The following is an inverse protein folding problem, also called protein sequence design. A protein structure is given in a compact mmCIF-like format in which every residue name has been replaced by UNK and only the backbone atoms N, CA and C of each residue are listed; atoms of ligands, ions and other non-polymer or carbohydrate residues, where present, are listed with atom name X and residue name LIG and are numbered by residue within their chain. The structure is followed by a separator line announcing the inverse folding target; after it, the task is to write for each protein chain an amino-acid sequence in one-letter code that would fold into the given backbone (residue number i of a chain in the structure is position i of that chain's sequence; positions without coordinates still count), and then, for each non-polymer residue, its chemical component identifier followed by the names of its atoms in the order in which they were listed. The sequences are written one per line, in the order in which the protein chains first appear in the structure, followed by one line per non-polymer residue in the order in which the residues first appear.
data_IF_515478828535
#
_entry.id   IF_515478828535
#
_cell.length_a   1.000
_cell.length_b   1.000
_cell.length_c   1.000
_cell.angle_alpha   90.00
_cell.angle_beta   90.00
_cell.angle_gamma   90.00
#
_symmetry.space_group_name_H-M   'P 1'
#
loop_
_entity.id
_entity.type
_entity.pdbx_description
1 polymer ?
#
# COMPACT_ATOMS: atom_id res chain seq x y z
N UNK A 1 -8.84 12.24 4.60
CA UNK A 1 -7.37 12.31 4.56
C UNK A 1 -6.50 11.05 4.67
N UNK A 2 -5.26 10.94 4.31
CA UNK A 2 -4.60 9.96 4.53
C UNK A 2 -3.72 10.02 6.00
N UNK A 3 -3.63 9.13 6.77
CA UNK A 3 -3.21 9.18 8.19
C UNK A 3 -2.10 8.15 8.37
N UNK A 4 -0.84 8.05 8.60
CA UNK A 4 0.15 6.70 8.18
C UNK A 4 0.98 7.28 9.74
N UNK A 5 1.53 6.02 10.51
CA UNK A 5 2.12 5.45 11.42
C UNK A 5 3.16 4.52 11.38
N UNK A 6 4.59 5.45 11.49
CA UNK A 6 5.51 4.47 11.74
C UNK A 6 5.85 3.72 12.52
N UNK A 7 7.36 2.72 12.46
CA UNK A 7 7.58 1.92 13.74
C UNK A 7 8.20 2.94 15.13
N UNK A 8 8.40 3.80 14.84
CA UNK A 8 8.63 5.08 15.95
C UNK A 8 7.33 5.91 16.43
N UNK A 9 6.26 4.82 16.27
CA UNK A 9 5.08 6.49 16.19
C UNK A 9 4.60 7.33 15.47
N UNK A 10 5.91 7.74 14.69
CA UNK A 10 5.44 9.03 14.28
C UNK A 10 4.50 9.51 13.14
N UNK A 11 3.64 10.34 13.48
CA UNK A 11 2.48 10.43 12.56
C UNK A 11 2.55 11.38 11.63
N UNK A 12 2.81 11.01 10.22
CA UNK A 12 2.36 11.72 8.86
C UNK A 12 0.69 11.52 8.71
N UNK A 13 -0.02 13.28 8.47
CA UNK A 13 -0.91 13.21 7.79
C UNK A 13 -0.84 14.28 6.27
N UNK A 14 -1.65 13.30 5.21
CA UNK A 14 -1.89 14.31 4.09
C UNK A 14 -3.36 14.35 3.82
N UNK A 15 -3.43 15.71 3.57
CA UNK A 15 -5.04 16.45 3.32
C UNK A 15 -5.37 15.41 2.20
N UNK A 16 -6.46 15.92 1.69
CA UNK A 16 -6.96 15.19 0.36
C UNK A 16 -6.53 15.98 -0.69
N UNK A 17 -5.96 17.25 -0.66
CA UNK A 17 -5.99 18.45 -1.36
C UNK A 17 -3.74 17.96 -1.61
N UNK A 18 -3.26 17.25 -0.21
CA UNK A 18 -1.60 17.37 -0.36
C UNK A 18 -1.47 15.81 -1.34
N UNK A 19 -2.39 15.22 -0.99
CA UNK A 19 -2.40 13.85 -1.49
C UNK A 19 -2.50 13.68 -2.88
N UNK A 20 -3.55 14.24 -3.57
CA UNK A 20 -3.58 14.53 -4.79
C UNK A 20 -2.71 15.47 -5.60
N UNK A 21 -1.70 16.70 -4.60
CA UNK A 21 -0.70 17.65 -5.45
C UNK A 21 0.29 16.71 -6.07
N UNK A 22 0.40 15.79 -4.86
CA UNK A 22 1.42 15.02 -4.36
C UNK A 22 1.30 13.51 -6.05
N UNK A 23 0.61 13.16 -5.87
CA UNK A 23 0.57 11.90 -6.92
C UNK A 23 0.50 12.88 -8.32
N UNK A 24 -0.30 13.45 -8.76
CA UNK A 24 -0.21 14.22 -9.56
C UNK A 24 1.39 14.45 -10.12
N UNK A 25 2.13 15.35 -8.75
CA UNK A 25 3.66 15.50 -9.45
C UNK A 25 4.25 14.09 -9.53
N UNK A 26 3.99 13.39 -8.84
CA UNK A 26 4.64 11.93 -9.41
C UNK A 26 4.38 11.66 -10.62
N UNK A 27 2.82 11.58 -10.71
CA UNK A 27 2.66 11.17 -12.48
C UNK A 27 3.62 12.20 -13.60
N UNK A 28 4.04 13.30 -13.12
CA UNK A 28 4.52 14.74 -14.04
C UNK A 28 6.33 13.60 -13.75
N UNK A 29 6.75 13.39 -12.82
CA UNK A 29 7.73 13.02 -12.26
C UNK A 29 8.08 11.59 -13.19
N UNK A 30 7.34 10.69 -13.26
CA UNK A 30 6.79 9.45 -13.78
C UNK A 30 7.12 10.01 -15.65
N UNK A 31 6.55 10.71 -16.51
CA UNK A 31 5.87 10.96 -17.41
C UNK A 31 7.41 11.53 -18.18
N UNK A 32 8.07 12.78 -17.29
CA UNK A 32 9.29 13.31 -17.46
C UNK A 32 10.67 11.86 -17.68
N UNK A 33 10.72 11.25 -17.06
CA UNK A 33 11.42 9.76 -17.04
C UNK A 33 10.90 8.73 -18.37
N UNK A 34 9.95 9.02 -18.73
CA UNK A 34 9.50 8.33 -20.30
C UNK A 34 8.46 7.42 -19.84
N UNK A 35 7.51 7.33 -18.68
CA UNK A 35 6.84 6.03 -18.60
C UNK A 35 5.40 6.77 -19.11
N UNK A 36 4.83 6.04 -20.06
CA UNK A 36 3.91 6.49 -21.13
C UNK A 36 2.67 5.64 -20.45
N UNK A 37 1.29 6.04 -21.06
CA UNK A 37 0.10 5.64 -20.73
C UNK A 37 -0.04 3.67 -21.29
N UNK A 38 0.07 2.75 -20.30
CA UNK A 38 -0.64 1.53 -20.63
C UNK A 38 1.23 0.75 -20.27
N UNK A 39 2.29 1.36 -19.95
CA UNK A 39 3.51 1.20 -19.47
C UNK A 39 3.19 -0.05 -18.07
N UNK A 40 3.83 -0.87 -17.73
CA UNK A 40 3.60 -1.39 -16.37
C UNK A 40 4.45 -1.25 -15.53
N UNK A 41 4.43 -0.28 -14.47
CA UNK A 41 5.38 -0.02 -13.36
C UNK A 41 5.10 -1.08 -12.11
N UNK A 42 6.16 -1.67 -11.49
CA UNK A 42 5.95 -2.28 -10.71
C UNK A 42 6.86 -1.60 -9.16
N UNK A 43 5.75 -1.51 -8.16
CA UNK A 43 6.03 -0.75 -6.97
C UNK A 43 6.05 -1.84 -5.79
N UNK A 44 7.41 -1.90 -5.86
CA UNK A 44 7.80 -2.67 -4.59
C UNK A 44 8.32 -2.04 -3.13
N UNK A 45 7.43 -0.88 -3.17
CA UNK A 45 7.11 -0.29 -2.03
C UNK A 45 6.66 -0.59 -0.48
N UNK A 46 7.60 -0.98 0.57
CA UNK A 46 6.80 -1.36 2.09
C UNK A 46 5.48 -0.28 2.16
N UNK A 47 4.85 -0.88 2.50
CA UNK A 47 3.45 0.00 3.96
C UNK A 47 3.90 1.14 3.95
N UNK A 48 3.64 2.25 3.08
CA UNK A 48 4.09 3.33 3.84
C UNK A 48 3.18 4.46 2.59
N UNK A 49 3.35 5.75 3.46
CA UNK A 49 2.69 6.62 2.50
C UNK A 49 3.16 7.00 1.42
N UNK A 50 4.19 7.06 1.10
CA UNK A 50 5.15 7.05 -0.09
C UNK A 50 4.49 5.76 -1.44
N UNK A 51 4.22 4.66 -0.89
CA UNK A 51 3.61 3.86 -1.13
C UNK A 51 2.03 3.98 -2.59
N UNK A 52 1.38 5.04 -1.07
CA UNK A 52 0.09 5.29 -1.56
C UNK A 52 0.32 6.65 -2.68
N UNK A 53 0.95 7.13 -2.46
CA UNK A 53 1.25 8.24 -3.39
C UNK A 53 1.83 8.20 -4.72
N UNK A 54 2.36 6.90 -4.77
CA UNK A 54 3.45 6.52 -6.29
C UNK A 54 2.56 5.74 -6.93
N UNK A 55 1.00 4.77 -5.81
CA UNK A 55 0.71 3.79 -7.03
C UNK A 55 -0.48 5.22 -7.61
N UNK A 56 -1.17 6.07 -6.37
CA UNK A 56 -2.19 6.93 -7.26
C UNK A 56 -0.60 8.00 -7.94
N UNK A 57 0.02 8.11 -7.87
CA UNK A 57 1.01 8.76 -9.14
C UNK A 57 1.27 8.08 -10.56
N UNK A 58 1.16 6.73 -10.48
CA UNK A 58 1.35 5.83 -11.54
C UNK A 58 0.00 5.73 -12.25
N UNK A 59 -1.10 5.45 -11.58
CA UNK A 59 -2.05 5.42 -12.37
C UNK A 59 -2.75 6.40 -13.30
N UNK A 60 -2.16 7.91 -12.38
CA UNK A 60 -2.47 9.40 -12.99
C UNK A 60 -1.92 9.41 -14.20
N UNK A 61 -0.24 9.31 -14.21
CA UNK A 61 0.06 8.69 -15.54
C UNK A 61 -0.03 8.18 -16.64
N UNK A 62 -1.02 7.17 -16.05
CA UNK A 62 -2.40 6.51 -17.78
C UNK A 62 -1.21 4.85 -17.84
N UNK A 63 -0.64 4.72 -16.31
CA UNK A 63 0.25 3.54 -16.53
C UNK A 63 -0.49 2.48 -15.71
N UNK A 64 0.20 1.61 -15.82
CA UNK A 64 -0.85 -0.09 -14.92
C UNK A 64 0.34 -0.04 -13.57
N UNK A 65 -0.60 0.11 -12.32
CA UNK A 65 0.13 -0.23 -11.06
C UNK A 65 0.18 -1.70 -11.04
N UNK A 66 1.39 -2.01 -10.80
CA UNK A 66 1.37 -3.64 -10.72
C UNK A 66 2.00 -3.33 -8.75
N UNK A 67 1.34 -4.66 -8.68
CA UNK A 67 1.35 -4.54 -6.56
C UNK A 67 2.29 -5.45 -6.06
N UNK A 68 4.01 -4.83 -6.15
CA UNK A 68 4.83 -6.13 -6.52
C UNK A 68 5.16 -6.42 -4.68
N UNK A 69 4.79 -5.76 -3.59
CA UNK A 69 4.75 -6.29 -2.47
C UNK A 69 5.02 -7.94 -2.02
N UNK A 70 4.37 -8.25 -2.36
CA UNK A 70 4.14 -9.97 -2.34
C UNK A 70 5.13 -10.43 -3.27
N UNK A 71 5.82 -9.99 -3.61
CA UNK A 71 7.11 -10.47 -4.53
C UNK A 71 7.90 -10.91 -3.55
N UNK A 72 8.04 -12.20 -2.59
CA UNK A 72 8.62 -12.50 -1.61
C UNK A 72 9.94 -13.30 -2.18
N UNK A 73 9.96 -13.92 -3.31
CA UNK A 73 11.14 -14.86 -3.25
C UNK A 73 12.63 -14.42 -3.94
N UNK A 74 13.45 -14.99 -3.27
CA UNK A 74 14.81 -14.70 -3.77
C UNK A 74 15.68 -15.70 -4.88
N UNK A 75 16.03 -15.25 -5.94
CA UNK A 75 16.64 -15.47 -7.26
C UNK A 75 15.69 -16.82 -7.68
N UNK A 76 15.67 -17.27 -8.70
CA UNK A 76 15.49 -16.43 -9.90
C UNK A 76 14.12 -16.24 -9.99
N UNK A 77 12.55 -16.79 -9.41
CA UNK A 77 11.31 -16.68 -9.27
C UNK A 77 10.81 -15.34 -8.85
N UNK A 78 11.95 -14.58 -8.43
CA UNK A 78 11.61 -12.95 -7.74
C UNK A 78 11.19 -12.16 -9.19
N UNK A 79 11.74 -12.58 -10.71
CA UNK A 79 12.00 -12.06 -12.02
C UNK A 79 10.77 -12.47 -13.01
N UNK A 80 10.25 -13.87 -12.27
CA UNK A 80 9.17 -14.66 -12.98
C UNK A 80 7.96 -13.33 -13.20
N UNK A 81 7.33 -13.14 -12.28
CA UNK A 81 5.96 -12.24 -12.07
C UNK A 81 6.26 -10.77 -13.18
N UNK A 82 7.69 -10.15 -12.96
CA UNK A 82 8.04 -8.81 -13.24
C UNK A 82 8.02 -9.74 -15.08
N UNK A 83 8.37 -10.24 -15.56
CA UNK A 83 8.65 -11.03 -16.82
C UNK A 83 7.41 -10.99 -17.42
N UNK A 84 6.63 -11.89 -16.57
CA UNK A 84 5.41 -12.45 -16.90
C UNK A 84 4.62 -10.94 -17.27
N UNK A 85 4.45 -10.07 -16.46
CA UNK A 85 3.85 -8.51 -16.59
C UNK A 85 4.60 -7.81 -17.35
N UNK A 86 5.66 -8.17 -17.85
CA UNK A 86 6.06 -7.40 -18.52
C UNK A 86 6.64 -5.57 -18.23
N UNK A 87 7.16 -5.47 -17.01
CA UNK A 87 7.20 -4.47 -16.82
C UNK A 87 8.61 -3.55 -17.35
N UNK A 88 8.47 -2.49 -17.06
CA UNK A 88 9.12 -1.72 -17.77
C UNK A 88 9.84 -0.71 -16.61
N UNK A 89 9.12 -0.70 -15.39
CA UNK A 89 9.74 0.27 -14.57
C UNK A 89 9.66 -0.12 -13.33
N UNK A 90 10.71 0.08 -12.27
CA UNK A 90 10.49 -0.63 -10.97
C UNK A 90 10.48 0.28 -10.01
N UNK A 91 9.88 0.43 -9.09
CA UNK A 91 9.87 1.45 -7.56
C UNK A 91 10.69 0.26 -7.02
N UNK A 92 11.76 0.97 -6.06
CA UNK A 92 11.75 -0.04 -4.97
C UNK A 92 12.78 1.18 -3.94
N UNK A 93 12.33 0.73 -2.78
CA UNK A 93 13.51 1.11 -1.63
C UNK A 93 14.62 0.79 -1.62
N UNK A 94 15.70 1.43 -2.00
CA UNK A 94 16.91 1.36 -2.22
C UNK A 94 17.80 0.99 -0.49
N UNK A 95 16.92 0.49 0.26
CA UNK A 95 17.75 0.36 1.85
C UNK A 95 17.88 -0.75 1.97
N UNK A 96 19.02 -1.24 2.64
CA UNK A 96 19.61 -2.63 2.55
C UNK A 96 18.92 -3.43 3.09
N UNK A 97 17.77 -3.18 3.99
CA UNK A 97 16.91 -4.18 4.28
C UNK A 97 15.81 -4.65 3.48
N UNK A 98 16.18 -4.10 2.47
CA UNK A 98 14.82 -4.27 1.15
C UNK A 98 15.11 -5.33 0.57
N UNK A 99 14.54 -6.53 0.83
CA UNK A 99 14.65 -7.75 0.10
C UNK A 99 14.77 -7.73 -1.69
N UNK A 100 14.13 -6.94 -2.04
CA UNK A 100 13.77 -6.28 -3.10
C UNK A 100 15.47 -5.66 -3.88
N UNK A 101 15.34 -4.68 -3.25
CA UNK A 101 16.43 -3.84 -3.65
C UNK A 101 18.07 -4.90 -3.63
N UNK A 102 18.11 -5.72 -2.80
CA UNK A 102 18.73 -6.67 -2.56
C UNK A 102 19.12 -7.47 -3.89
N UNK A 103 18.02 -7.77 -5.25
CA UNK A 103 18.01 -7.96 -5.94
C UNK A 103 18.04 -7.09 -7.26
N UNK A 104 18.15 -5.93 -6.92
CA UNK A 104 18.22 -5.00 -8.38
C UNK A 104 19.82 -4.12 -8.11
N UNK A 105 19.98 -3.97 -7.38
CA UNK A 105 21.26 -3.19 -7.28
C UNK A 105 22.36 -3.73 -8.22
N UNK A 106 22.86 -4.42 -8.46
CA UNK A 106 23.57 -5.25 -9.19
C UNK A 106 23.13 -4.84 -10.73
N UNK A 107 22.17 -4.95 -11.54
CA UNK A 107 21.57 -4.71 -12.33
C UNK A 107 21.26 -3.41 -12.92
N UNK A 108 22.08 -2.42 -12.85
CA UNK A 108 22.30 -1.12 -12.82
C UNK A 108 23.60 -0.28 -12.94
N UNK A 109 23.04 1.13 -14.22
CA UNK A 109 23.90 1.57 -14.27
C UNK A 109 25.01 1.94 -12.71
N UNK A 110 25.79 2.11 -13.20
CA UNK A 110 27.13 2.30 -12.04
C UNK A 110 26.86 4.43 -11.78
N UNK A 111 25.61 4.54 -11.07
CA UNK A 111 25.80 5.65 -10.59
C UNK A 111 24.90 5.71 -9.07
N UNK A 112 24.59 7.68 -8.97
CA UNK A 112 23.94 7.90 -7.32
C UNK A 112 22.78 8.38 -8.23
N UNK A 113 22.41 8.11 -8.91
CA UNK A 113 21.13 9.10 -9.37
C UNK A 113 20.00 8.76 -8.62
N UNK A 114 18.83 9.24 -8.59
CA UNK A 114 17.75 8.83 -7.44
C UNK A 114 16.64 7.61 -8.49
N UNK A 115 16.99 7.58 -9.94
CA UNK A 115 16.79 7.07 -11.04
C UNK A 115 17.58 6.51 -12.19
N UNK A 116 17.67 5.12 -12.55
CA UNK A 116 18.76 4.83 -12.92
C UNK A 116 18.01 3.82 -14.13
N UNK A 117 18.99 3.60 -14.72
CA UNK A 117 18.33 2.54 -16.38
C UNK A 117 19.08 1.44 -15.64
N UNK A 118 18.21 0.52 -16.12
CA UNK A 118 18.75 -1.26 -15.64
C UNK A 118 19.72 -1.62 -16.65
N UNK A 119 20.62 -2.23 -16.38
CA UNK A 119 21.38 -3.06 -16.93
C UNK A 119 21.10 -4.94 -17.01
N UNK A 120 20.18 -5.27 -16.58
CA UNK A 120 19.74 -6.43 -16.09
C UNK A 120 19.63 -7.20 -18.15
N UNK A 121 20.50 -8.04 -18.00
CA UNK A 121 20.25 -8.61 -19.80
C UNK A 121 19.04 -9.52 -19.83
N UNK A 122 18.60 -10.28 -18.29
CA UNK A 122 17.57 -11.00 -18.47
C UNK A 122 16.33 -10.72 -18.75
N UNK A 123 16.26 -9.71 -18.41
CA UNK A 123 14.95 -8.43 -17.92
C UNK A 123 14.86 -7.25 -18.96
N UNK A 124 14.92 -7.72 -20.09
CA UNK A 124 15.65 -6.32 -20.84
C UNK A 124 14.31 -5.55 -21.64
N UNK A 125 13.06 -5.64 -20.94
CA UNK A 125 11.78 -4.70 -21.03
C UNK A 125 12.12 -3.81 -19.81
N UNK A 126 12.84 -4.27 -18.55
CA UNK A 126 12.92 -3.18 -17.46
C UNK A 126 14.10 -2.34 -18.16
N UNK A 127 13.67 -1.09 -17.85
CA UNK A 127 14.01 -0.08 -18.54
C UNK A 127 14.96 1.16 -17.66
N UNK A 128 14.12 1.30 -16.92
CA UNK A 128 14.38 2.27 -15.47
C UNK A 128 14.09 1.48 -13.98
N UNK A 129 15.05 2.15 -13.38
CA UNK A 129 14.35 1.64 -11.72
C UNK A 129 14.79 3.11 -10.65
N UNK A 130 13.33 3.69 -10.27
CA UNK A 130 13.27 4.43 -9.40
C UNK A 130 13.44 4.26 -7.95
N UNK A 131 14.75 4.56 -7.38
CA UNK A 131 15.29 4.27 -5.97
C UNK A 131 14.28 5.21 -4.87
N UNK A 132 13.15 5.25 -4.34
CA UNK A 132 12.10 5.99 -3.75
C UNK A 132 12.94 6.06 -2.90
N UNK A 133 13.22 6.55 -1.75
CA UNK A 133 13.37 6.13 0.08
C UNK A 133 12.30 6.19 0.31
N UNK A 134 11.68 5.50 1.66
CA UNK A 134 10.58 5.79 2.54
C UNK A 134 11.24 6.31 3.42
N UNK A 135 10.25 7.57 3.93
CA UNK A 135 10.77 8.44 5.29
C UNK A 135 11.57 8.43 6.04
N UNK A 136 10.82 7.71 7.02
CA UNK A 136 10.90 6.33 8.34
C UNK A 136 12.43 6.14 8.73
N UNK A 137 12.76 5.19 6.82
CA UNK A 137 13.40 4.11 6.39
C UNK A 137 14.74 4.86 6.65
N UNK A 138 14.81 5.85 6.45
CA UNK A 138 16.02 6.77 6.16
C UNK A 138 16.85 7.13 7.81
N UNK A 139 18.28 6.68 8.13
CA UNK A 139 18.84 6.37 9.01
C UNK A 139 18.88 8.49 9.55
N UNK A 140 19.03 8.62 10.51
CA UNK A 140 19.21 9.72 10.95
C UNK A 140 20.34 10.30 10.52
N UNK A 141 21.86 9.69 10.63
CA UNK A 141 22.79 9.85 9.92
C UNK A 141 23.15 10.12 8.70
N UNK A 142 22.12 10.34 8.05
CA UNK A 142 22.00 10.07 6.63
C UNK A 142 21.50 11.04 6.15
N UNK A 143 20.41 11.62 6.34
CA UNK A 143 19.41 12.87 6.49
C UNK A 143 19.54 14.07 5.41
N UNK A 144 20.72 14.47 5.88
CA UNK A 144 21.31 15.54 5.17
C UNK A 144 22.06 15.60 3.82
N UNK A 145 22.39 13.90 3.36
CA UNK A 145 23.02 13.77 1.66
C UNK A 145 21.67 13.34 0.86
N UNK A 146 20.74 12.53 1.27
CA UNK A 146 19.69 11.86 1.09
C UNK A 146 18.45 12.12 0.94
N UNK A 147 17.43 12.39 -0.65
CA UNK A 147 15.88 12.71 -0.23
C UNK A 147 15.73 11.63 -0.26
N UNK A 148 14.22 11.34 0.10
CA UNK A 148 13.09 10.61 0.13
C UNK A 148 12.31 11.06 -0.89
N UNK A 149 11.58 9.85 -1.36
CA UNK A 149 10.30 10.22 -2.48
C UNK A 149 9.70 10.94 -2.66
N UNK A 150 9.00 11.73 -1.24
CA UNK A 150 8.48 12.64 -1.13
C UNK A 150 9.25 13.65 -1.25
N UNK A 151 10.18 13.74 -0.84
CA UNK A 151 11.22 15.40 -1.58
C UNK A 151 11.35 15.43 -2.92
N UNK A 152 11.54 14.36 -3.42
CA UNK A 152 11.67 13.98 -4.90
C UNK A 152 10.76 14.82 -5.44
N UNK A 153 9.36 14.34 -5.29
CA UNK A 153 7.95 14.58 -6.35
C UNK A 153 7.85 15.81 -5.68
N UNK A 154 8.06 16.42 -4.30
CA UNK A 154 7.40 17.70 -4.05
C UNK A 154 9.09 19.07 -4.74
N UNK A 155 10.32 18.14 -5.46
CA UNK A 155 11.26 19.32 -6.04
C UNK A 155 10.86 18.89 -7.24
N UNK A 156 9.95 17.95 -7.96
CA UNK A 156 9.47 18.65 -9.52
C UNK A 156 8.27 19.57 -9.52
N UNK A 157 8.62 20.14 -10.38
CA UNK A 157 7.62 22.08 -10.67
C UNK A 157 6.18 21.22 -11.27
N UNK A 158 6.46 19.88 -12.07
CA UNK A 158 4.90 19.54 -12.85
C UNK A 158 4.32 19.05 -12.44
N UNK A 159 2.63 18.82 -12.54
CA UNK A 159 1.88 18.31 -12.84
C UNK A 159 1.04 17.72 -13.89
N UNK A 160 0.74 16.49 -13.74
CA UNK A 160 -0.01 15.74 -15.13
C UNK A 160 -0.92 14.76 -14.66
N UNK A 161 -2.24 14.71 -15.20
CA UNK A 161 -3.44 13.68 -15.11
C UNK A 161 -3.25 13.29 -16.56
N UNK A 162 -2.89 11.81 -16.96
CA UNK A 162 -3.20 11.24 -18.21
C UNK A 162 -4.22 10.93 -18.66
N UNK A 163 -5.64 10.89 -19.80
CA UNK A 163 -6.96 10.96 -19.89
C UNK A 163 -6.58 9.03 -20.24
N UNK A 164 -7.51 8.44 -19.32
CA UNK A 164 -7.55 6.66 -19.23
C UNK A 164 -9.42 6.28 -19.59
N UNK A 165 -9.42 5.37 -20.00
CA UNK A 165 -11.03 4.95 -20.02
C UNK A 165 -10.91 4.05 -19.19
N UNK A 166 -12.64 3.74 -19.31
CA UNK A 166 -12.80 2.48 -18.29
C UNK A 166 -12.57 1.22 -18.17
N UNK A 167 -12.38 1.21 -19.48
CA UNK A 167 -11.75 -0.63 -19.68
C UNK A 167 -10.08 -0.41 -19.84
N UNK A 168 -9.42 0.41 -19.57
CA UNK A 168 -7.76 0.69 -19.86
C UNK A 168 -7.50 0.00 -18.36
N UNK A 169 -6.56 -0.93 -18.56
CA UNK A 169 -5.96 -1.41 -17.54
C UNK A 169 -5.67 -0.46 -16.66
N UNK A 170 -5.98 -0.79 -15.02
CA UNK A 170 -5.37 -0.22 -13.99
C UNK A 170 -4.22 -0.50 -13.13
N UNK A 171 -4.23 -1.83 -12.31
CA UNK A 171 -3.63 -2.59 -11.83
C UNK A 171 -3.83 -3.86 -12.49
N UNK A 172 -1.98 -4.67 -11.56
CA UNK A 172 -1.52 -5.77 -11.74
C UNK A 172 -1.84 -6.22 -9.97
N UNK A 173 -2.56 -7.31 -9.51
CA UNK A 173 -2.20 -7.55 -8.28
C UNK A 173 -1.26 -8.93 -8.28
N UNK A 174 -0.57 -9.37 -7.31
CA UNK A 174 0.51 -10.31 -7.55
C UNK A 174 -0.51 -11.43 -6.13
N UNK A 175 -0.08 -12.77 -6.60
CA UNK A 175 -1.16 -13.05 -5.62
C UNK A 175 -0.20 -14.30 -5.51
N UNK A 176 0.92 -14.93 -4.58
CA UNK A 176 1.75 -15.74 -4.47
C UNK A 176 0.63 -17.29 -4.27
N UNK A 177 0.93 -18.39 -5.02
CA UNK A 177 0.25 -19.51 -4.89
C UNK A 177 0.80 -20.40 -4.13
N UNK A 178 1.04 -20.47 -3.08
CA UNK A 178 1.28 -21.30 -1.91
C UNK A 178 1.56 -22.65 -2.39
N UNK A 179 1.10 -23.08 -3.57
CA UNK A 179 1.31 -24.68 -3.62
C UNK A 179 2.33 -25.27 -4.89
N UNK A 180 1.98 -23.72 -5.58
CA UNK A 180 2.58 -24.31 -7.21
C UNK A 180 3.74 -23.73 -7.60
N UNK A 181 5.00 -22.86 -6.28
CA UNK A 181 5.88 -21.87 -6.58
C UNK A 181 6.11 -20.54 -7.42
N UNK A 182 4.78 -20.14 -8.44
CA UNK A 182 4.62 -19.69 -9.00
C UNK A 182 3.59 -18.19 -8.55
N UNK A 183 3.39 -17.17 -9.21
CA UNK A 183 2.45 -15.93 -9.07
C UNK A 183 1.37 -15.72 -10.37
N UNK A 184 0.42 -15.85 -9.87
CA UNK A 184 -0.58 -15.36 -10.18
C UNK A 184 -1.00 -13.98 -10.20
N UNK A 185 -1.10 -13.60 -11.56
CA UNK A 185 -1.20 -11.92 -11.51
C UNK A 185 -2.28 -11.61 -12.27
N UNK A 186 -3.27 -10.21 -11.34
CA UNK A 186 -4.38 -10.68 -11.76
C UNK A 186 -4.61 -9.41 -12.40
N UNK A 187 -5.17 -9.08 -13.30
CA UNK A 187 -5.54 -7.72 -13.81
C UNK A 187 -6.66 -7.04 -13.56
N UNK A 188 -6.88 -5.83 -13.63
CA UNK A 188 -7.68 -5.20 -13.31
C UNK A 188 -7.85 -3.68 -14.16
N UNK A 189 -8.61 -3.23 -14.73
CA UNK A 189 -9.16 -2.22 -15.44
C UNK A 189 -9.49 -1.47 -13.95
N UNK A 190 -9.97 0.39 -14.57
CA UNK A 190 -10.18 1.15 -14.23
C UNK A 190 -12.11 0.89 -13.37
N UNK A 191 -12.75 0.47 -14.48
CA UNK A 191 -13.79 0.34 -14.25
C UNK A 191 -13.88 -0.59 -13.12
N UNK A 192 -13.78 -1.48 -13.41
CA UNK A 192 -13.58 -2.86 -12.23
C UNK A 192 -12.96 -2.25 -10.64
N UNK A 193 -11.98 -1.49 -10.57
CA UNK A 193 -11.58 -0.68 -9.11
C UNK A 193 -12.50 0.15 -8.58
N UNK A 194 -13.14 1.21 -9.33
CA UNK A 194 -14.29 1.60 -9.08
C UNK A 194 -15.72 0.99 -8.54
N UNK A 195 -15.75 0.32 -9.58
CA UNK A 195 -16.78 -0.68 -8.92
C UNK A 195 -16.62 -1.07 -7.59
N UNK A 196 -15.69 -1.80 -7.46
CA UNK A 196 -15.42 -2.69 -6.12
C UNK A 196 -15.38 -1.24 -4.84
N UNK A 197 -14.65 -0.02 -5.30
CA UNK A 197 -14.66 1.05 -4.25
C UNK A 197 -16.30 1.50 -3.89
N UNK A 198 -17.58 1.45 -5.08
CA UNK A 198 -19.12 1.68 -4.76
C UNK A 198 -19.22 0.35 -3.80
N UNK A 199 -19.18 -1.33 -3.83
CA UNK A 199 -19.62 -2.29 -3.33
C UNK A 199 -19.05 -1.92 -1.85
N UNK A 200 -18.16 -1.54 -1.96
CA UNK A 200 -17.28 -1.39 -0.79
C UNK A 200 -18.48 0.11 0.48
N UNK A 201 -18.42 1.06 -0.42
CA UNK A 201 -19.14 1.72 0.12
C UNK A 201 -20.62 1.57 0.64
N UNK A 202 -21.49 0.64 -0.20
CA UNK A 202 -22.82 0.07 0.14
C UNK A 202 -22.61 -0.68 1.19
N UNK A 203 -21.44 -1.54 0.93
CA UNK A 203 -21.45 -3.32 1.81
C UNK A 203 -21.26 -2.64 3.17
N UNK A 204 -20.39 -1.41 3.47
CA UNK A 204 -20.25 -0.98 4.70
C UNK A 204 -21.04 0.34 5.34
N UNK A 205 -21.57 0.88 4.54
CA UNK A 205 -22.10 1.81 4.93
C UNK A 205 -21.65 3.34 4.97
N UNK A 206 -20.72 3.20 4.04
CA UNK A 206 -19.17 4.37 4.91
C UNK A 206 -19.67 5.69 4.28
N UNK A 207 -19.55 6.67 5.12
CA UNK A 207 -19.53 7.90 5.08
C UNK A 207 -18.47 9.18 5.20
N UNK A 208 -18.16 9.99 4.57
CA UNK A 208 -17.47 10.80 4.60
C UNK A 208 -16.43 11.12 5.84
N UNK A 209 -17.39 11.67 6.85
CA UNK A 209 -16.78 11.32 8.27
C UNK A 209 -15.84 10.25 8.66
N UNK A 210 -15.97 9.13 8.25
CA UNK A 210 -15.42 7.94 8.88
C UNK A 210 -14.10 8.08 8.96
N UNK A 211 -13.12 8.04 9.79
CA UNK A 211 -12.30 7.39 9.81
C UNK A 211 -12.06 5.75 10.05
N UNK A 212 -11.20 5.20 9.00
CA UNK A 212 -10.79 3.90 8.60
C UNK A 212 -9.54 3.17 9.18
N UNK A 213 -9.74 2.46 10.19
CA UNK A 213 -8.09 1.95 10.16
C UNK A 213 -8.31 0.88 9.31
N UNK A 214 -6.91 0.77 8.89
CA UNK A 214 -6.75 -0.46 7.75
C UNK A 214 -5.17 -1.52 7.72
N UNK A 215 -5.25 -2.03 8.45
CA UNK A 215 -4.02 -3.10 8.72
C UNK A 215 -3.75 -3.59 7.23
N UNK A 216 -4.29 -3.97 6.65
CA UNK A 216 -4.05 -4.92 5.17
C UNK A 216 -2.94 -4.59 4.56
N UNK A 217 -2.30 -5.23 3.81
CA UNK A 217 -1.27 -4.72 2.71
C UNK A 217 -1.58 -4.34 1.53
N UNK A 218 -1.07 -2.98 1.02
CA UNK A 218 -1.69 -2.41 -0.19
C UNK A 218 -1.51 -3.32 -1.66
N UNK A 219 -0.81 -4.50 -1.42
CA UNK A 219 -1.09 -4.96 -2.08
C UNK A 219 -2.29 -6.27 -2.78
N UNK A 220 -2.58 -5.91 -1.19
CA UNK A 220 -4.27 -6.35 -1.55
C UNK A 220 -5.51 -5.75 -1.75
N UNK A 221 -6.30 -6.22 -2.31
CA UNK A 221 -7.71 -5.83 -2.21
C UNK A 221 -8.48 -4.99 -1.44
N UNK A 222 -8.28 -6.04 0.06
CA UNK A 222 -9.01 -5.02 1.32
C UNK A 222 -8.00 -3.68 1.76
N UNK A 223 -6.54 -4.10 1.78
CA UNK A 223 -5.70 -3.06 1.98
C UNK A 223 -5.81 -1.83 0.67
N UNK A 224 -6.41 -1.77 -0.36
CA UNK A 224 -6.38 -0.16 -1.00
C UNK A 224 -7.40 0.34 -0.61
N UNK A 225 -7.23 2.03 -0.58
CA UNK A 225 -8.08 2.71 0.20
C UNK A 225 -9.43 3.21 -0.01
N UNK A 226 -10.07 2.26 -0.23
CA UNK A 226 -11.31 2.11 -1.60
C UNK A 226 -12.25 3.19 -0.67
N UNK A 227 -12.66 3.26 0.45
CA UNK A 227 -13.48 4.54 1.57
C UNK A 227 -12.99 5.99 1.44
N UNK A 228 -11.25 5.96 1.08
CA UNK A 228 -11.10 7.36 1.09
C UNK A 228 -11.22 7.41 -1.15
N UNK A 229 -11.02 7.01 -1.64
CA UNK A 229 -11.64 7.29 -3.02
C UNK A 229 -12.94 7.13 -3.25
N UNK A 230 -13.67 6.27 -2.86
CA UNK A 230 -15.57 6.15 -2.77
C UNK A 230 -15.83 7.49 -2.26
N UNK A 231 -15.42 7.84 -0.74
CA UNK A 231 -16.67 9.04 0.45
C UNK A 231 -15.67 9.66 0.48
N UNK A 232 -14.25 10.18 0.39
CA UNK A 232 -13.60 10.77 0.91
C UNK A 232 -13.26 10.63 2.16
N UNK A 233 -13.72 9.34 2.81
CA UNK A 233 -13.23 9.04 4.39
C UNK A 233 -11.60 9.35 4.53
N UNK A 234 -11.39 9.22 5.65
CA UNK A 234 -10.02 9.45 6.12
C UNK A 234 -9.72 8.05 6.72
N UNK A 235 -8.37 7.52 5.72
CA UNK A 235 -8.04 6.46 5.95
C UNK A 235 -6.65 6.61 7.26
N UNK A 236 -6.22 5.71 8.24
CA UNK A 236 -5.62 5.48 9.05
C UNK A 236 -4.60 4.28 8.96
N UNK A 237 -3.24 4.37 8.31
CA UNK A 237 -2.60 2.95 8.17
C UNK A 237 -1.24 3.02 9.58
N UNK A 238 -0.66 1.89 9.25
CA UNK A 238 0.64 1.68 10.26
C UNK A 238 1.80 1.02 9.76
N UNK A 239 2.70 1.42 9.53
CA UNK A 239 4.06 0.67 9.68
C UNK A 239 4.60 -0.14 10.98
N UNK A 240 3.75 -1.24 11.28
CA UNK A 240 4.79 -2.08 12.17
C UNK A 240 5.85 -3.57 12.01
N UNK A 241 6.45 -3.01 10.85
CA UNK A 241 7.24 -4.14 10.66
C UNK A 241 8.17 -4.67 11.65
N UNK A 242 8.88 -3.58 12.14
CA UNK A 242 9.57 -4.06 13.52
C UNK A 242 8.56 -4.15 14.97
N UNK A 243 7.64 -4.59 15.16
CA UNK A 243 6.61 -4.31 16.15
C UNK A 243 6.65 -6.00 16.87
N UNK A 244 7.04 -6.51 17.55
CA UNK A 244 6.64 -7.46 18.03
C UNK A 244 5.03 -8.00 18.43
N UNK A 245 5.00 -9.52 18.23
CA UNK A 245 3.02 -9.60 17.94
C UNK A 245 2.14 -8.83 19.05
N UNK A 246 2.75 -9.20 20.01
CA UNK A 246 1.94 -8.36 21.77
C UNK A 246 1.68 -7.31 21.44
N UNK A 247 3.10 -6.22 20.72
CA UNK A 247 3.38 -5.24 20.95
C UNK A 247 2.47 -4.33 19.44
N UNK A 248 1.95 -5.23 18.84
CA UNK A 248 1.01 -5.19 17.72
C UNK A 248 -0.16 -4.85 17.68
N UNK A 249 -1.04 -5.56 18.66
CA UNK A 249 -2.23 -5.21 19.16
C UNK A 249 -2.09 -4.52 19.85
N UNK A 250 -1.73 -3.98 20.70
CA UNK A 250 -1.82 -3.17 21.77
C UNK A 250 -1.68 -1.75 21.43
N UNK A 251 -0.41 -1.48 19.98
CA UNK A 251 -0.15 0.18 19.24
C UNK A 251 -1.66 0.32 18.28
N UNK A 252 -2.05 -1.22 17.91
CA UNK A 252 -3.36 -1.02 16.78
C UNK A 252 -4.32 -0.45 17.47
N UNK A 253 -4.96 -1.06 18.57
CA UNK A 253 -5.99 -0.45 19.43
C UNK A 253 -5.70 1.01 19.73
N UNK A 254 -4.46 1.00 20.14
CA UNK A 254 -4.01 2.60 20.55
C UNK A 254 -4.09 3.38 19.80
N UNK A 255 -3.55 3.39 18.83
CA UNK A 255 -4.23 4.13 17.21
C UNK A 255 -5.67 4.18 16.92
N UNK A 256 -6.21 3.34 16.89
CA UNK A 256 -7.60 2.82 17.02
C UNK A 256 -8.46 3.89 17.70
N UNK A 257 -7.83 4.47 18.74
CA UNK A 257 -8.45 5.47 20.03
C UNK A 257 -7.91 6.63 20.12
N UNK A 258 -6.59 6.54 19.78
CA UNK A 258 -6.47 8.20 19.62
C UNK A 258 -6.90 8.64 18.24
N UNK A 259 -7.18 8.01 16.84
CA UNK A 259 -7.56 8.90 15.71
C UNK A 259 -9.15 8.83 15.57
N UNK A 260 -9.32 8.50 16.75
CA UNK A 260 -10.95 8.02 17.07
C UNK A 260 -12.11 7.12 15.78
N UNK A 261 -10.91 6.22 15.06
CA UNK A 261 -11.49 5.23 13.99
C UNK A 261 -12.99 5.09 14.54
N UNK A 262 -13.58 4.58 13.77
CA UNK A 262 -15.18 4.93 13.42
C UNK A 262 -15.21 3.48 13.21
N UNK A 263 -13.78 3.27 11.71
CA UNK A 263 -14.68 1.10 11.18
C UNK A 263 -12.60 1.03 11.70
N UNK A 264 -12.34 -0.36 11.07
CA UNK A 264 -11.57 -0.75 11.56
C UNK A 264 -11.58 -2.02 10.40
N UNK A 265 -10.95 -2.26 9.26
CA UNK A 265 -10.67 -3.53 8.89
C UNK A 265 -9.05 -3.88 9.23
N UNK A 266 -9.41 -5.23 9.49
CA UNK A 266 -8.50 -6.09 10.37
C UNK A 266 -8.11 -7.77 9.39
N UNK A 267 -7.04 -8.00 9.91
CA UNK A 267 -6.79 -9.33 8.99
C UNK A 267 -7.01 -10.04 10.19
N UNK A 268 -7.74 -11.53 9.83
CA UNK A 268 -8.11 -12.62 10.69
C UNK A 268 -6.82 -12.73 11.69
N UNK A 269 -5.66 -12.77 11.46
CA UNK A 269 -4.42 -13.03 12.75
C UNK A 269 -4.85 -11.73 14.03
N UNK A 270 -4.80 -10.76 13.35
CA UNK A 270 -5.05 -9.28 14.31
C UNK A 270 -6.42 -9.53 14.77
N UNK A 271 -7.46 -9.73 14.41
CA UNK A 271 -8.39 -10.46 14.87
C UNK A 271 -8.11 -11.16 16.55
N UNK A 272 -7.93 -12.56 15.46
CA UNK A 272 -7.69 -13.59 17.03
C UNK A 272 -6.78 -12.77 17.84
N UNK A 273 -5.52 -12.25 17.22
CA UNK A 273 -4.55 -11.15 19.01
C UNK A 273 -5.45 -10.65 19.22
N UNK A 274 -6.78 -9.90 18.69
CA UNK A 274 -7.51 -8.75 19.63
C UNK A 274 -8.34 -9.37 20.93
N UNK A 275 -8.71 -10.89 20.39
CA UNK A 275 -9.04 -11.54 21.49
C UNK A 275 -8.67 -12.00 22.62
N UNK A 276 -7.49 -11.98 22.46
CA UNK A 276 -6.50 -12.14 24.11
C UNK A 276 -6.23 -11.21 24.83
N UNK A 277 -6.30 -10.16 24.08
CA UNK A 277 -5.85 -8.50 24.83
C UNK A 277 -7.28 -7.69 24.91
N UNK A 278 -8.65 -8.17 24.71
CA UNK A 278 -9.92 -7.71 24.76
C UNK A 278 -10.46 -7.64 26.54
N UNK A 279 -10.18 -8.20 27.36
CA UNK A 279 -10.28 -8.38 28.76
C UNK A 279 -9.22 -7.25 29.53
N UNK A 280 -8.27 -7.03 28.92
CA UNK A 280 -6.82 -5.92 29.50
C UNK A 280 -7.34 -4.27 28.83
N UNK A 281 -8.66 -4.46 27.79
CA UNK A 281 -9.22 -2.68 27.25
C UNK A 281 -9.48 -2.33 28.49
N UNK A 282 -9.20 -1.23 29.34
CA UNK A 282 -9.83 -0.63 30.66
C UNK A 282 -10.65 0.14 29.86
N UNK A 283 -12.49 0.32 30.76
CA UNK A 283 -13.45 0.06 30.81
C UNK A 283 -13.50 2.27 30.80
N UNK A 284 -13.62 2.69 30.41
CA UNK A 284 -15.01 3.02 28.89
C UNK A 284 -13.75 2.52 28.06
N UNK A 285 -14.04 1.45 26.76
CA UNK A 285 -13.37 1.33 26.05
C UNK A 285 -13.99 1.95 24.63
N UNK A 286 -13.36 2.92 23.60
CA UNK A 286 -13.98 2.93 22.52
C UNK A 286 -14.11 2.09 21.46
N UNK A 287 -15.68 2.56 21.12
CA UNK A 287 -16.16 1.64 20.65
C UNK A 287 -16.45 1.97 18.92
N UNK A 288 -16.16 0.69 18.04
CA UNK A 288 -16.20 1.02 16.92
C UNK A 288 -17.25 0.91 16.01
N UNK A 289 -17.73 1.66 15.22
CA UNK A 289 -18.90 1.75 14.44
C UNK A 289 -18.74 0.14 14.19
N UNK A 290 -18.31 -0.22 13.54
CA UNK A 290 -17.82 -1.40 12.05
C UNK A 290 -16.56 -2.03 12.44
N UNK A 291 -16.57 -2.93 12.35
CA UNK A 291 -15.49 -3.99 11.94
C UNK A 291 -15.31 -4.76 10.78
N UNK A 292 -14.82 -5.13 10.15
CA UNK A 292 -14.35 -5.47 8.94
C UNK A 292 -13.20 -6.27 8.70
N UNK A 293 -13.08 -7.79 8.47
CA UNK A 293 -12.41 -8.64 7.90
C UNK A 293 -12.44 -9.39 6.73
N UNK A 294 -12.06 -10.05 6.16
CA UNK A 294 -12.15 -11.33 5.35
C UNK A 294 -11.92 -13.15 5.57
N UNK A 295 -12.00 -14.19 5.24
CA UNK A 295 -11.96 -15.25 5.44
C UNK A 295 -12.60 -15.87 6.50
N UNK A 296 -11.88 -16.53 7.08
CA UNK A 296 -12.21 -18.02 8.23
C UNK A 296 -11.84 -16.56 9.61
N UNK A 297 -12.69 -16.65 10.46
CA UNK A 297 -12.80 -16.20 11.74
C UNK A 297 -13.70 -16.60 12.39
N UNK A 298 -13.15 -17.72 13.93
CA UNK A 298 -13.84 -18.55 14.77
C UNK A 298 -15.05 -17.88 15.35
N UNK A 299 -16.35 -18.58 15.63
CA UNK A 299 -17.13 -17.95 17.00
C UNK A 299 -16.40 -17.22 18.35
N UNK A 300 -15.74 -17.74 18.68
CA UNK A 300 -14.52 -17.49 19.87
C UNK A 300 -14.38 -15.96 19.74
N UNK A 301 -13.83 -15.88 18.46
CA UNK A 301 -12.74 -14.22 18.26
C UNK A 301 -14.19 -13.42 18.29
N UNK A 302 -15.32 -14.29 17.29
CA UNK A 302 -16.38 -13.20 17.16
C UNK A 302 -16.94 -12.57 18.80
N UNK A 303 -17.26 -13.54 19.25
CA UNK A 303 -17.72 -12.98 20.79
C UNK A 303 -16.85 -12.33 21.28
N UNK A 304 -15.69 -12.46 21.68
CA UNK A 304 -14.53 -11.64 22.13
C UNK A 304 -14.16 -10.02 21.69
N UNK A 305 -14.53 -9.78 20.46
CA UNK A 305 -14.52 -8.63 19.72
C UNK A 305 -15.65 -7.69 19.94
N UNK A 306 -16.85 -8.56 19.75
CA UNK A 306 -18.05 -8.03 19.91
C UNK A 306 -18.60 -7.15 21.44
N UNK A 307 -17.51 -7.14 22.61
CA UNK A 307 -18.09 -5.65 22.61
C UNK A 307 -16.76 -4.52 22.68
N UNK A 308 -16.03 -4.16 21.67
CA UNK A 308 -15.38 -3.12 20.82
C UNK A 308 -15.92 -2.81 19.96
N UNK A 309 -16.88 -3.30 19.02
CA UNK A 309 -17.57 -2.94 18.18
C UNK A 309 -19.27 -2.89 17.93
N UNK A 310 -19.74 -2.56 17.32
CA UNK A 310 -21.95 -2.07 17.11
C UNK A 310 -21.72 -3.45 16.38
N UNK A 311 -20.89 -3.49 15.21
CA UNK A 311 -20.93 -4.05 14.53
C UNK A 311 -19.61 -5.00 13.63
N UNK A 312 -19.87 -6.08 13.28
CA UNK A 312 -19.37 -7.37 12.50
C UNK A 312 -19.38 -7.08 11.22
N UNK A 313 -18.71 -6.90 9.95
CA UNK A 313 -18.79 -7.48 8.55
C UNK A 313 -17.99 -8.71 8.13
N UNK A 314 -17.88 -9.82 8.06
CA UNK A 314 -17.18 -10.85 7.32
C UNK A 314 -17.20 -10.80 5.68
N UNK A 315 -16.31 -10.00 5.12
CA UNK A 315 -16.71 -10.25 3.40
C UNK A 315 -16.00 -11.48 2.80
N UNK A 316 -17.05 -12.09 2.08
CA UNK A 316 -15.89 -13.75 1.15
C UNK A 316 -16.17 -13.15 -0.43
N UNK A 317 -14.61 -12.71 -0.35
CA UNK A 317 -14.34 -12.69 -1.76
C UNK A 317 -12.71 -13.55 -2.32
N UNK A 318 -12.62 -13.17 -3.78
CA UNK A 318 -11.75 -13.87 -4.29
C UNK A 318 -11.12 -12.89 -5.31
N UNK A 319 -9.50 -12.76 -5.00
CA UNK A 319 -8.81 -12.06 -6.06
C UNK A 319 -8.73 -12.54 -7.43
#
# INVERSE_FOLDING_TARGET
AIVFYDDNESRISLTNVQVRNLSERCSSLLRACGVHKGDVVCNLLPGSIEREITNFGIMLAGAIVMLGSNITDRNPHFWDPIRQAKVKYIIVDPSKDSPAWGMLKDDLEASDADIERSTNKEIPLVEKVFKFRVEHLIPTSSRCGVKSALDLIRCHDGTYVERVYAHDPAAIFVCKCAHQKHYKLVLRNHNMLVQIGHRVEDMFSLQSQDIIYNDWPVSWIPGLPFGYISVGSTIVKSTLINCSPQKVVVHTWDLIVKEKCTVASLQPPMIQMLTSHCEDIPEPHWKLRLLTTTGYVSQSAMDAIGPVTEAIAVCYSLI
#
